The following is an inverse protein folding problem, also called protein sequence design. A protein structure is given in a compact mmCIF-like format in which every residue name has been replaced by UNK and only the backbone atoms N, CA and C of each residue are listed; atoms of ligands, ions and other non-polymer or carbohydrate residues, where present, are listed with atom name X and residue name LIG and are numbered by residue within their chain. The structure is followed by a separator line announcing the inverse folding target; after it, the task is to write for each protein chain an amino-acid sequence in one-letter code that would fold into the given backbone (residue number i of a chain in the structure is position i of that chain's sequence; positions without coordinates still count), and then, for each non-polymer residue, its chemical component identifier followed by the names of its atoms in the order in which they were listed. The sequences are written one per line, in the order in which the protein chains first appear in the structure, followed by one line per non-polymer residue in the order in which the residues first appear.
data_IF_107890547921
#
_entry.id   IF_107890547921
#
_cell.length_a   1.000
_cell.length_b   1.000
_cell.length_c   1.000
_cell.angle_alpha   90.00
_cell.angle_beta   90.00
_cell.angle_gamma   90.00
#
_symmetry.space_group_name_H-M   'P 1'
#
loop_
_entity.id
_entity.type
_entity.pdbx_description
1 polymer ?
#
# COMPACT_ATOMS: atom_id res chain seq x y z
N UNK A 1 -3.03 3.95 -14.23
CA UNK A 1 -4.08 4.35 -13.68
C UNK A 1 -3.66 6.08 -13.05
N UNK A 2 -4.42 6.81 -13.30
CA UNK A 2 -4.19 8.08 -12.62
C UNK A 2 -4.44 7.79 -10.98
N UNK A 3 -3.02 8.57 -10.14
CA UNK A 3 -3.62 8.72 -8.69
C UNK A 3 -3.20 7.83 -7.42
N UNK A 4 -2.99 6.43 -7.76
CA UNK A 4 -2.88 5.29 -6.93
C UNK A 4 -1.83 5.61 -6.00
N UNK A 5 -0.50 6.64 -6.30
CA UNK A 5 0.55 6.81 -5.40
C UNK A 5 0.00 7.62 -4.21
N UNK A 6 -0.90 8.65 -5.20
CA UNK A 6 -2.26 9.81 -3.62
C UNK A 6 -2.79 8.82 -2.61
N UNK A 7 -3.39 7.77 -3.65
CA UNK A 7 -4.24 6.92 -2.37
C UNK A 7 -3.34 6.09 -1.67
N UNK A 8 -2.36 5.59 -1.81
CA UNK A 8 -1.96 4.82 -1.45
C UNK A 8 -0.89 5.71 0.00
N UNK A 9 -0.66 6.64 -0.33
CA UNK A 9 0.29 8.12 0.47
C UNK A 9 -1.10 8.15 2.11
N UNK A 10 -2.20 8.63 1.37
CA UNK A 10 -3.35 8.79 1.93
C UNK A 10 -3.86 7.41 3.40
N UNK A 11 -4.03 6.55 2.72
CA UNK A 11 -4.12 4.97 3.07
C UNK A 11 -3.12 5.11 4.20
N UNK A 12 -1.43 5.28 3.88
CA UNK A 12 -0.82 5.13 4.86
C UNK A 12 -1.00 5.94 5.90
N UNK A 13 -1.38 7.37 5.78
CA UNK A 13 -1.61 8.51 6.80
C UNK A 13 -2.24 8.24 7.59
N UNK A 14 -3.65 7.28 7.15
CA UNK A 14 -4.45 6.73 7.76
C UNK A 14 -4.35 5.48 8.83
N UNK A 15 -3.71 5.36 8.30
CA UNK A 15 -2.91 3.59 9.59
C UNK A 15 -3.03 4.01 10.49
N UNK A 16 -3.23 2.90 11.47
CA UNK A 16 -3.50 2.78 13.03
C UNK A 16 -2.70 1.56 12.87
N UNK A 17 -1.72 1.27 12.74
CA UNK A 17 -0.49 0.44 12.58
C UNK A 17 0.70 0.97 13.41
N UNK A 18 0.62 2.13 13.33
CA UNK A 18 1.83 2.92 13.78
C UNK A 18 1.26 2.70 15.74
N UNK A 19 0.02 3.02 15.66
CA UNK A 19 -0.51 3.40 17.20
C UNK A 19 -0.72 1.71 18.46
N UNK A 20 -0.80 0.57 17.22
CA UNK A 20 -0.37 -0.74 17.88
C UNK A 20 0.81 -0.96 17.98
N UNK A 21 1.76 -0.80 17.24
CA UNK A 21 3.78 -0.88 17.14
C UNK A 21 4.10 -1.13 18.04
N UNK A 22 4.43 -1.94 18.48
CA UNK A 22 5.89 -2.44 19.67
C UNK A 22 7.07 -1.51 20.05
N UNK A 23 7.42 -1.17 18.47
CA UNK A 23 8.11 -0.11 18.32
C UNK A 23 8.28 1.45 18.52
N UNK A 24 6.60 1.61 18.83
CA UNK A 24 6.00 3.00 18.50
C UNK A 24 6.82 3.96 19.44
N UNK A 25 6.64 4.10 20.67
CA UNK A 25 8.00 4.73 21.42
C UNK A 25 9.34 4.87 21.96
N UNK A 26 9.77 3.75 20.36
CA UNK A 26 11.25 3.62 19.76
C UNK A 26 11.43 4.33 18.30
N UNK A 27 10.24 4.47 17.94
CA UNK A 27 10.43 5.04 16.83
C UNK A 27 10.72 6.23 15.97
N UNK A 28 11.71 6.36 15.41
CA UNK A 28 12.69 7.48 14.92
C UNK A 28 11.53 7.85 13.74
N UNK A 29 12.07 9.39 13.35
CA UNK A 29 11.53 10.06 12.14
C UNK A 29 12.21 9.16 10.88
N UNK A 30 13.24 8.40 10.57
CA UNK A 30 14.07 7.57 10.05
C UNK A 30 13.36 6.24 9.90
N UNK A 31 13.10 5.34 11.28
CA UNK A 31 11.94 4.53 10.92
C UNK A 31 10.64 4.37 10.35
N UNK A 32 10.12 5.43 10.28
CA UNK A 32 8.65 6.31 10.36
C UNK A 32 8.85 6.38 8.90
N UNK A 33 9.52 6.70 8.56
CA UNK A 33 9.83 6.72 6.93
C UNK A 33 10.01 5.93 6.31
N UNK A 34 11.17 4.83 6.46
CA UNK A 34 11.45 3.50 5.91
C UNK A 34 9.88 2.61 6.11
N UNK A 35 8.60 3.01 6.76
CA UNK A 35 7.78 2.23 7.10
C UNK A 35 6.84 2.34 6.19
N UNK A 36 6.61 4.08 5.38
CA UNK A 36 5.65 4.41 5.32
C UNK A 36 6.36 4.25 3.28
N UNK A 37 7.57 4.41 3.18
CA UNK A 37 7.72 4.20 2.02
C UNK A 37 7.45 2.68 1.60
N UNK A 38 8.01 1.57 2.35
CA UNK A 38 7.34 0.46 2.46
C UNK A 38 6.42 -0.04 2.05
N UNK A 39 5.37 0.31 2.69
CA UNK A 39 3.59 0.42 2.80
C UNK A 39 3.38 1.68 0.90
N UNK A 40 3.81 2.28 0.97
CA UNK A 40 3.69 2.69 -0.22
C UNK A 40 4.01 2.08 -1.55
N UNK A 41 5.15 1.68 -1.82
CA UNK A 41 5.92 0.63 -2.32
C UNK A 41 5.00 -0.89 -2.62
N UNK A 42 4.30 -1.51 -1.49
CA UNK A 42 4.06 -2.35 -1.20
C UNK A 42 1.86 -2.47 -1.69
N UNK A 43 1.80 -1.57 -1.62
CA UNK A 43 0.11 -1.08 -2.07
C UNK A 43 0.51 -0.83 -3.48
N UNK A 44 1.19 -0.20 -4.30
CA UNK A 44 1.30 -0.21 -5.41
C UNK A 44 1.92 -1.68 -6.17
N UNK A 45 2.32 -2.44 -5.98
CA UNK A 45 2.80 -3.84 -6.08
C UNK A 45 1.54 -4.29 -5.75
N UNK A 46 1.02 -4.24 -4.89
CA UNK A 46 -0.46 -5.14 -4.71
C UNK A 46 -1.69 -4.65 -5.78
N UNK A 47 -1.84 -3.83 -5.56
CA UNK A 47 -2.49 -2.81 -7.07
C UNK A 47 -2.67 -3.17 -8.00
N UNK A 48 -1.15 -3.76 -8.63
CA UNK A 48 -0.69 -4.13 -9.84
C UNK A 48 -0.92 -5.01 -10.25
N UNK A 49 -1.22 -6.23 -8.88
CA UNK A 49 -0.90 -7.76 -9.03
C UNK A 49 -2.54 -8.37 -9.39
N UNK A 50 -3.18 -6.82 -8.08
CA UNK A 50 -5.10 -7.16 -8.26
C UNK A 50 -5.50 -6.58 -9.56
N UNK A 51 -5.00 -5.91 -10.45
CA UNK A 51 -5.75 -5.36 -11.91
C UNK A 51 -5.06 -6.71 -12.90
N UNK A 52 -3.90 -7.49 -12.89
CA UNK A 52 -3.70 -7.90 -13.60
C UNK A 52 -4.62 -9.37 -13.55
N UNK A 53 -4.50 -10.02 -11.87
CA UNK A 53 -5.97 -10.72 -11.61
C UNK A 53 -7.62 -10.33 -12.46
N UNK A 54 -7.52 -9.80 -12.23
CA UNK A 54 -8.89 -8.73 -12.54
C UNK A 54 -9.45 -9.12 -14.39
N UNK A 55 -8.11 -8.65 -14.91
CA UNK A 55 -8.35 -8.53 -16.16
C UNK A 55 -8.01 -10.14 -16.70
N UNK A 56 -7.52 -10.86 -16.12
CA UNK A 56 -7.26 -11.96 -16.76
C UNK A 56 -8.94 -12.71 -16.38
N UNK A 57 -9.47 -12.73 -15.65
CA UNK A 57 -10.89 -12.85 -15.21
C UNK A 57 -11.96 -12.30 -16.24
N UNK A 58 -11.56 -11.03 -16.16
CA UNK A 58 -12.57 -10.71 -17.48
C UNK A 58 -12.26 -11.24 -18.49
N UNK A 59 -11.38 -11.68 -19.25
CA UNK A 59 -11.02 -11.90 -20.45
C UNK A 59 -11.78 -13.38 -20.36
N UNK A 60 -11.22 -14.14 -19.18
CA UNK A 60 -12.10 -15.67 -19.40
C UNK A 60 -13.50 -15.54 -19.67
N UNK A 61 -14.12 -14.48 -18.83
CA UNK A 61 -15.32 -14.42 -18.87
C UNK A 61 -16.15 -13.89 -20.28
N UNK A 62 -15.46 -13.67 -20.91
CA UNK A 62 -15.76 -13.44 -22.81
C UNK A 62 -15.46 -14.03 -23.92
N UNK A 63 -14.71 -15.27 -23.01
CA UNK A 63 -14.88 -16.67 -24.18
C UNK A 63 -16.31 -17.59 -23.66
#
# INVERSE_FOLDING_TARGET
MKNVTKLAKKSAGLSQKCSICPLMQRCTLEIHRACFDSFVEGFKKGTRAAEKEINKKLKSEQI
#
